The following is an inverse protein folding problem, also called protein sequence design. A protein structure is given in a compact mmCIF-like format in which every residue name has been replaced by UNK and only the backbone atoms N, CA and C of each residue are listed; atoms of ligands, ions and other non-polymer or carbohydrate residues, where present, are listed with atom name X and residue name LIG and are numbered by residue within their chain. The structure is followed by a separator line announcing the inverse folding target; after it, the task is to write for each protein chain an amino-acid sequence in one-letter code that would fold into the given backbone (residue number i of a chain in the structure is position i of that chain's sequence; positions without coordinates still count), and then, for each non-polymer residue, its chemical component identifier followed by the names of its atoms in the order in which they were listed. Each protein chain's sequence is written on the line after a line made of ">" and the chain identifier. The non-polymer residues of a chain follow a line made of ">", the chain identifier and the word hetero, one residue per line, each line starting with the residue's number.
data_IF_739781173015
#
_entry.id   IF_739781173015
#
_cell.length_a   1.000
_cell.length_b   1.000
_cell.length_c   1.000
_cell.angle_alpha   90.00
_cell.angle_beta   90.00
_cell.angle_gamma   90.00
#
_symmetry.space_group_name_H-M   'P 1'
#
loop_
_entity.id
_entity.type
_entity.pdbx_description
1 polymer ?
#
# COMPACT_ATOMS: atom_id res chain seq x y z
N UNK A 1 -8.18 12.59 -7.64
CA UNK A 1 -8.99 11.99 -7.11
C UNK A 1 -10.19 12.43 -6.27
N UNK A 2 -10.73 11.86 -6.12
CA UNK A 2 -12.18 12.01 -4.35
C UNK A 2 -11.71 11.21 -3.63
N UNK A 3 -11.68 11.57 -2.02
CA UNK A 3 -10.95 10.83 -1.25
C UNK A 3 -12.14 9.86 -1.15
N UNK A 4 -11.44 8.59 -0.99
CA UNK A 4 -12.13 6.97 -0.76
C UNK A 4 -11.36 6.08 0.01
N UNK A 5 -12.37 4.98 0.41
CA UNK A 5 -11.34 4.08 1.11
C UNK A 5 -11.34 2.74 -0.12
N UNK A 6 -10.23 2.23 0.18
CA UNK A 6 -10.02 0.97 -0.78
C UNK A 6 -9.53 -0.24 -0.27
N UNK A 7 -10.18 -1.01 -0.66
CA UNK A 7 -9.65 -2.65 -0.36
C UNK A 7 -8.14 -3.25 -0.79
N UNK A 8 -7.30 -3.55 -0.12
CA UNK A 8 -5.82 -3.60 -0.88
C UNK A 8 -5.98 -5.29 -0.81
N UNK A 9 -5.12 -6.13 -1.55
CA UNK A 9 -5.05 -7.11 -1.51
C UNK A 9 -3.20 -7.51 -2.22
N UNK A 10 -2.23 -8.12 -1.91
CA UNK A 10 -1.74 -7.92 -2.08
C UNK A 10 -0.34 -9.53 -1.87
N UNK A 11 0.36 -9.83 -2.69
CA UNK A 11 0.77 -11.54 -2.87
C UNK A 11 2.71 -11.39 -3.02
N UNK A 12 3.20 -11.38 -2.46
CA UNK A 12 5.36 -11.84 -2.24
C UNK A 12 5.20 -13.24 -2.46
N UNK A 13 6.36 -13.29 -2.88
CA UNK A 13 7.17 -15.16 -2.91
C UNK A 13 6.91 -15.99 -1.92
N UNK A 14 5.96 -15.31 -0.69
CA UNK A 14 6.31 -16.30 0.24
C UNK A 14 4.80 -16.33 1.21
N UNK A 15 4.27 -15.54 0.51
CA UNK A 15 2.83 -15.31 1.22
C UNK A 15 1.85 -14.82 0.12
N UNK A 16 0.76 -14.55 0.78
CA UNK A 16 -0.45 -12.88 0.37
C UNK A 16 -0.77 -12.28 2.02
N UNK A 17 -1.67 -11.46 1.34
CA UNK A 17 -2.36 -10.38 2.16
C UNK A 17 -3.34 -9.20 2.25
N UNK A 18 -3.93 -8.73 2.76
CA UNK A 18 -4.65 -7.69 2.93
C UNK A 18 -5.01 -6.38 3.72
N UNK A 19 -5.64 -5.50 3.41
CA UNK A 19 -5.76 -3.98 3.87
C UNK A 19 -6.85 -3.37 3.62
N UNK A 20 -6.67 -2.35 4.29
CA UNK A 20 -7.27 -1.40 3.61
C UNK A 20 -6.65 -0.27 3.94
N UNK A 21 -7.00 1.06 2.71
CA UNK A 21 -5.97 2.18 2.64
C UNK A 21 -7.78 3.44 2.43
N UNK A 22 -7.54 4.75 3.18
CA UNK A 22 -8.07 5.60 2.71
C UNK A 22 -6.79 6.49 1.90
N UNK A 23 -7.04 7.02 0.70
CA UNK A 23 -6.23 7.68 -0.26
C UNK A 23 -7.58 8.62 -0.52
N UNK A 24 -7.01 10.43 -0.23
CA UNK A 24 -7.30 11.22 -0.45
C UNK A 24 -6.65 12.70 0.06
N UNK A 25 -7.06 13.68 -0.42
CA UNK A 25 -6.22 14.77 -0.19
C UNK A 25 -5.15 14.86 0.23
N UNK A 26 -4.40 14.31 -0.67
CA UNK A 26 -2.67 14.16 -1.02
C UNK A 26 -1.95 13.31 0.09
N UNK A 27 -2.78 12.16 0.55
CA UNK A 27 -2.90 11.32 1.94
C UNK A 27 -2.87 10.02 1.68
N UNK A 28 -2.20 9.41 2.45
CA UNK A 28 -3.02 7.75 2.30
C UNK A 28 -2.23 7.24 3.89
N UNK A 29 -3.75 6.48 4.06
CA UNK A 29 -3.56 5.86 5.62
C UNK A 29 -4.24 4.78 5.79
N UNK A 30 -3.57 3.92 6.32
CA UNK A 30 -4.10 2.69 6.63
C UNK A 30 -3.43 1.66 7.29
N UNK A 31 -4.29 0.24 6.99
CA UNK A 31 -3.54 -0.72 7.39
C UNK A 31 -3.91 -2.39 7.12
N UNK A 32 -3.06 -2.83 7.39
CA UNK A 32 -3.12 -4.69 6.57
C UNK A 32 -3.79 -5.51 8.02
N UNK A 33 -4.21 -6.76 7.90
CA UNK A 33 -4.40 -7.58 8.79
C UNK A 33 -3.59 -8.03 9.88
N UNK A 34 -2.12 -7.35 9.62
CA UNK A 34 -1.31 -8.29 10.75
C UNK A 34 -0.73 -6.78 11.59
N UNK A 35 -1.62 -5.72 11.38
CA UNK A 35 -1.18 -4.41 12.06
C UNK A 35 0.13 -3.86 11.03
N UNK A 36 0.54 -4.02 10.29
CA UNK A 36 1.44 -3.27 9.47
C UNK A 36 0.69 -1.81 9.38
N UNK A 37 0.83 -0.72 9.69
CA UNK A 37 0.32 0.38 9.48
C UNK A 37 0.94 1.40 8.18
N UNK A 38 0.41 2.20 7.22
CA UNK A 38 0.49 2.53 6.26
C UNK A 38 0.30 4.35 6.57
N UNK A 39 1.11 5.26 6.36
CA UNK A 39 1.37 6.48 6.36
C UNK A 39 2.15 7.03 5.09
N UNK A 40 1.46 7.62 4.32
CA UNK A 40 2.24 8.36 3.76
C UNK A 40 1.48 9.76 2.37
N UNK A 41 2.45 10.09 1.46
CA UNK A 41 1.81 11.18 0.59
C UNK A 41 1.93 10.83 -0.93
N UNK A 42 0.43 11.52 -1.79
CA UNK A 42 0.68 11.35 -2.95
C UNK A 42 0.42 12.50 -3.51
N UNK A 43 0.99 12.18 -5.34
CA UNK A 43 0.75 13.30 -6.20
C UNK A 43 0.38 12.68 -7.39
N UNK A 44 -0.77 13.38 -7.79
CA UNK A 44 -1.21 13.24 -9.24
C UNK A 44 -0.46 14.13 -10.20
N UNK A 45 0.21 13.30 -11.42
CA UNK A 45 1.04 14.47 -12.51
C UNK A 45 0.71 13.16 -13.93
N UNK A 46 0.27 14.11 -14.90
CA UNK A 46 0.66 13.27 -15.99
C UNK A 46 -0.27 11.90 -15.83
N UNK A 47 -1.27 11.61 -15.20
CA UNK A 47 -2.03 10.72 -15.65
C UNK A 47 -1.49 9.61 -14.74
N UNK A 48 -0.58 10.01 -13.35
CA UNK A 48 0.15 9.18 -13.07
C UNK A 48 -0.34 9.51 -11.42
N UNK A 49 -0.16 8.30 -10.51
CA UNK A 49 -0.32 8.32 -9.44
C UNK A 49 1.19 8.36 -8.77
N UNK A 50 1.93 9.34 -8.19
CA UNK A 50 3.01 9.05 -8.06
C UNK A 50 2.77 9.33 -6.12
N UNK A 51 3.97 8.44 -5.34
CA UNK A 51 3.48 8.23 -3.67
C UNK A 51 4.43 7.54 -3.28
N UNK A 52 4.71 8.09 -1.87
CA UNK A 52 5.80 7.83 -0.87
C UNK A 52 5.36 7.90 0.76
N UNK A 53 5.12 6.50 0.82
CA UNK A 53 4.11 5.75 1.97
C UNK A 53 5.64 4.99 3.08
N UNK A 54 5.60 5.25 4.28
CA UNK A 54 5.73 4.69 5.57
C UNK A 54 5.19 4.11 6.37
N UNK A 55 5.41 2.51 5.96
CA UNK A 55 4.86 1.15 6.65
C UNK A 55 5.83 0.76 8.08
N UNK A 56 4.82 1.16 9.20
CA UNK A 56 5.90 0.87 10.48
C UNK A 56 5.27 -0.78 11.00
N UNK A 57 5.90 -1.67 11.25
CA UNK A 57 5.30 -2.48 12.16
C UNK A 57 5.71 -2.44 13.79
N UNK A 58 4.29 -1.89 14.53
CA UNK A 58 4.63 -1.76 15.73
C UNK A 58 4.98 -2.81 16.70
N UNK A 59 4.22 -4.18 16.34
CA UNK A 59 4.53 -5.55 17.03
C UNK A 59 5.56 -6.02 16.13
N UNK A 60 6.37 -5.76 15.39
CA UNK A 60 6.65 -6.67 14.25
C UNK A 60 6.59 -7.38 13.45
N UNK A 61 6.64 -8.07 12.39
CA UNK A 61 5.94 -8.65 11.40
C UNK A 61 6.21 -9.68 10.17
N UNK A 62 6.37 -11.08 9.78
CA UNK A 62 6.51 -11.30 8.55
C UNK A 62 5.70 -10.67 7.68
N UNK A 63 6.71 -10.38 6.21
CA UNK A 63 6.32 -9.43 5.11
C UNK A 63 6.10 -11.07 4.58
N UNK A 64 4.67 -10.83 3.18
CA UNK A 64 4.77 -11.65 2.10
C UNK A 64 6.20 -12.17 1.51
N UNK A 65 6.70 -11.53 1.72
CA UNK A 65 8.59 -11.28 0.98
C UNK A 65 9.27 -12.50 1.65
N UNK A 66 8.63 -12.89 2.77
CA UNK A 66 9.35 -13.75 3.67
C UNK A 66 10.35 -13.12 4.60
N UNK A 67 10.44 -11.74 4.65
CA UNK A 67 11.43 -11.14 5.95
C UNK A 67 10.66 -10.88 6.94
N UNK A 68 11.32 -11.06 7.98
CA UNK A 68 11.02 -10.68 9.34
C UNK A 68 11.14 -9.24 9.47
N UNK A 69 10.48 -8.34 9.86
CA UNK A 69 10.63 -6.91 10.60
C UNK A 69 10.63 -6.94 11.92
N UNK A 70 11.42 -6.62 13.00
CA UNK A 70 11.85 -6.18 14.48
C UNK A 70 10.79 -5.34 14.76
N UNK A 71 9.97 -5.62 16.05
CA UNK A 71 8.71 -4.41 16.01
C UNK A 71 9.55 -2.95 16.42
N UNK A 72 8.93 -2.32 16.20
CA UNK A 72 9.26 -0.84 15.78
C UNK A 72 9.65 -0.75 14.51
N UNK A 73 9.80 -1.58 13.69
CA UNK A 73 10.35 -1.20 12.28
C UNK A 73 9.78 -0.72 11.52
N UNK A 74 10.20 0.46 10.31
CA UNK A 74 10.10 1.52 9.67
C UNK A 74 10.45 1.10 8.01
N UNK A 75 9.70 0.87 7.39
CA UNK A 75 10.30 0.41 6.11
C UNK A 75 9.77 2.20 4.99
N UNK A 76 10.29 2.02 3.95
CA UNK A 76 9.83 3.54 3.41
C UNK A 76 9.55 2.67 2.01
N UNK A 77 8.15 3.19 1.28
CA UNK A 77 7.45 2.81 0.05
C UNK A 77 7.21 3.52 -1.06
N UNK A 78 7.77 3.43 -2.32
CA UNK A 78 7.52 4.23 -3.86
C UNK A 78 6.66 3.85 -4.55
N UNK A 79 5.80 4.77 -5.16
CA UNK A 79 4.92 4.00 -5.87
C UNK A 79 4.93 5.11 -7.64
N UNK A 80 4.54 4.48 -8.77
CA UNK A 80 4.73 5.24 -9.50
C UNK A 80 3.58 4.06 -10.65
N UNK A 81 2.11 4.37 -10.47
CA UNK A 81 1.09 3.38 -10.99
C UNK A 81 0.58 4.69 -12.02
N UNK A 82 -0.38 4.13 -12.78
CA UNK A 82 -1.30 4.74 -13.68
C UNK A 82 -2.47 5.37 -12.43
N UNK A 83 -3.64 6.38 -12.94
CA UNK A 83 -4.03 6.41 -12.16
C UNK A 83 -5.28 6.53 -12.35
N UNK A 84 -5.85 5.24 -13.05
CA UNK A 84 -6.85 4.41 -12.51
C UNK A 84 -6.43 3.12 -11.91
N UNK A 85 -5.46 3.19 -11.12
CA UNK A 85 -4.95 1.95 -10.56
C UNK A 85 -5.94 0.91 -9.60
N UNK A 86 -6.84 1.54 -8.87
CA UNK A 86 -8.21 0.91 -8.62
C UNK A 86 -8.82 -0.09 -9.48
N UNK A 87 -8.52 -0.12 -10.91
CA UNK A 87 -9.25 -0.95 -11.48
C UNK A 87 -9.45 -2.68 -11.15
N UNK A 88 -8.74 -3.10 -10.39
CA UNK A 88 -8.61 -4.84 -9.99
C UNK A 88 -6.92 -5.74 -10.84
N UNK A 89 -6.73 -4.50 -11.40
CA UNK A 89 -5.09 -4.78 -12.04
C UNK A 89 -4.17 -5.27 -10.94
N UNK A 90 -2.96 -5.75 -11.17
CA UNK A 90 -2.16 -5.89 -10.77
C UNK A 90 -1.33 -5.12 -10.61
N UNK A 91 0.12 -4.03 -9.91
CA UNK A 91 0.35 -3.48 -10.02
C UNK A 91 1.52 -3.84 -8.98
N UNK A 92 3.36 -3.17 -9.69
CA UNK A 92 4.55 -3.95 -9.15
C UNK A 92 4.73 -3.25 -7.87
N UNK A 93 4.80 -3.31 -6.81
CA UNK A 93 5.70 -2.95 -5.95
C UNK A 93 6.84 -3.59 -5.08
N UNK A 94 8.27 -2.57 -5.05
CA UNK A 94 9.03 -3.57 -4.23
C UNK A 94 9.59 -2.87 -3.12
N UNK A 95 9.55 -4.01 -2.22
CA UNK A 95 9.36 -3.60 -1.02
C UNK A 95 10.86 -4.75 -0.54
N UNK A 96 11.66 -3.56 0.25
CA UNK A 96 13.14 -3.60 0.59
C UNK A 96 13.85 -5.06 -0.69
N UNK A 97 13.59 -4.06 -2.09
CA UNK A 97 13.98 -4.64 -3.18
C UNK A 97 13.38 -6.34 -3.65
N UNK A 98 12.55 -6.37 -3.28
CA UNK A 98 11.94 -7.76 -3.10
C UNK A 98 10.29 -7.33 -3.67
N UNK A 99 9.89 -8.19 -5.17
CA UNK A 99 8.69 -7.80 -5.73
C UNK A 99 7.44 -8.25 -5.43
N UNK A 100 6.45 -7.44 -4.89
CA UNK A 100 4.82 -7.69 -4.36
C UNK A 100 4.12 -7.61 -5.45
N UNK A 101 3.29 -7.90 -5.62
CA UNK A 101 2.15 -7.51 -6.06
C UNK A 101 0.96 -6.84 -5.26
N UNK A 102 0.32 -5.95 -5.96
CA UNK A 102 -1.00 -5.49 -5.37
C UNK A 102 -1.82 -4.59 -6.10
N UNK A 103 -2.76 -5.27 -5.45
CA UNK A 103 -4.09 -5.09 -6.21
C UNK A 103 -5.04 -3.69 -5.33
N UNK A 104 -5.95 -2.84 -6.24
CA UNK A 104 -6.85 -2.21 -5.20
C UNK A 104 -8.05 -2.22 -5.99
N UNK A 105 -9.26 -1.77 -4.72
CA UNK A 105 -10.94 -2.44 -5.31
C UNK A 105 -11.02 -0.89 -4.87
N UNK A 106 -11.68 0.10 -4.95
CA UNK A 106 -12.45 0.57 -4.09
C UNK A 106 -14.09 0.74 -3.50
N UNK A 107 -13.83 0.71 -2.44
CA UNK A 107 -14.72 0.41 -1.63
C UNK A 107 -16.13 0.88 -1.68
N UNK A 108 -16.15 2.85 -1.54
CA UNK A 108 -16.37 4.19 -1.62
C UNK A 108 -15.68 5.19 -1.61
N UNK A 109 -16.40 6.64 -1.91
CA UNK A 109 -16.23 7.46 -1.67
C UNK A 109 -16.49 7.92 -0.06
N UNK A 110 -15.50 8.53 -0.01
CA UNK A 110 -15.13 9.33 1.63
C UNK A 110 -15.86 10.76 1.81
N UNK A 111 -17.03 11.56 2.43
CA UNK A 111 -16.76 12.77 2.24
C UNK A 111 -15.82 13.51 3.64
#
# INVERSE_FOLDING_TARGET
>A
MQPALYLMKFVGVADFGGGVLFIGNGKIVGMDIVNLRFKGTYSEQNGRFVSSVTMKAPTGATLVTGQQLPAGSVLKLTTDWPLDFANGQQHPLLVEGHPVQVTFEKIDDIE
#
